data_IF_874386710671
#
_entry.id   IF_874386710671
#
_cell.length_a   1.000
_cell.length_b   1.000
_cell.length_c   1.000
_cell.angle_alpha   90.00
_cell.angle_beta   90.00
_cell.angle_gamma   90.00
#
_symmetry.space_group_name_H-M   'P 1'
#
loop_
_entity.id
_entity.type
_entity.pdbx_description
1 polymer ?
#
# COMPACT_ATOMS: atom_id res chain seq x y z
N UNK A 1 -1.45 -10.87 31.89
CA UNK A 1 -1.65 -11.68 30.24
C UNK A 1 -2.00 -10.99 29.27
N UNK A 2 -3.22 -10.52 29.58
CA UNK A 2 -4.58 -9.94 28.65
C UNK A 2 -3.58 -8.50 27.81
N UNK A 3 -3.08 -7.73 28.52
CA UNK A 3 -2.16 -6.80 28.24
C UNK A 3 -1.54 -6.62 26.97
N UNK A 4 -0.49 -8.05 27.58
CA UNK A 4 0.70 -7.95 26.88
C UNK A 4 0.49 -9.06 25.12
N UNK A 5 -0.71 -9.94 25.41
CA UNK A 5 -1.40 -9.74 24.59
C UNK A 5 -2.03 -9.52 23.47
N UNK A 6 -2.28 -8.44 23.77
CA UNK A 6 -2.98 -6.97 23.02
C UNK A 6 -1.84 -6.35 22.57
N UNK A 7 -0.80 -5.90 23.10
CA UNK A 7 0.39 -5.09 22.67
C UNK A 7 1.19 -5.94 21.44
N UNK A 8 1.49 -6.98 22.07
CA UNK A 8 1.58 -8.23 20.96
C UNK A 8 0.82 -7.86 19.33
N UNK A 9 -0.33 -8.61 19.71
CA UNK A 9 -1.09 -8.10 18.62
C UNK A 9 -1.27 -6.98 17.67
N UNK A 10 -0.57 -5.65 18.53
CA UNK A 10 -0.88 -3.98 17.37
C UNK A 10 0.52 -4.76 17.26
N UNK A 11 1.16 -5.15 17.57
CA UNK A 11 2.80 -4.80 17.25
C UNK A 11 3.35 -5.96 16.05
N UNK A 12 2.26 -6.92 15.86
CA UNK A 12 2.07 -7.88 14.74
C UNK A 12 1.46 -7.49 13.61
N UNK A 13 0.59 -6.79 13.77
CA UNK A 13 -0.75 -5.94 13.27
C UNK A 13 0.31 -4.70 12.27
N UNK A 14 0.57 -3.73 13.08
CA UNK A 14 1.43 -2.86 12.66
C UNK A 14 2.85 -3.19 11.70
N UNK A 15 3.58 -4.38 12.33
CA UNK A 15 4.79 -4.81 11.20
C UNK A 15 4.17 -5.23 10.04
N UNK A 16 3.12 -6.27 10.68
CA UNK A 16 2.18 -6.92 8.86
C UNK A 16 1.71 -5.71 8.10
N UNK A 17 1.22 -4.73 8.58
CA UNK A 17 0.93 -3.56 7.82
C UNK A 17 2.09 -2.24 7.11
N UNK A 18 3.07 -2.10 8.21
CA UNK A 18 4.10 -1.37 7.52
C UNK A 18 5.90 -1.92 7.70
N UNK A 19 5.48 -3.40 7.86
CA UNK A 19 6.98 -3.41 8.34
C UNK A 19 8.19 -2.57 9.52
N UNK A 20 7.89 -1.48 10.24
CA UNK A 20 8.33 -0.67 11.02
C UNK A 20 7.35 -0.24 11.68
N UNK A 21 6.10 -0.36 12.21
CA UNK A 21 5.52 0.28 13.14
C UNK A 21 5.38 -0.73 14.23
N UNK A 22 5.60 -1.64 14.08
CA UNK A 22 5.81 -2.85 15.64
C UNK A 22 6.79 -2.19 16.54
N UNK A 23 8.22 -2.05 15.85
CA UNK A 23 8.94 -1.15 16.40
C UNK A 23 9.12 -0.24 16.76
N UNK A 24 8.10 1.22 16.62
CA UNK A 24 7.90 2.31 16.86
C UNK A 24 7.06 1.99 17.71
N UNK A 25 6.22 1.09 17.90
CA UNK A 25 5.30 0.71 18.88
C UNK A 25 5.34 0.00 20.05
N UNK A 26 6.83 -0.52 20.23
CA UNK A 26 7.61 -1.28 21.40
C UNK A 26 7.82 -0.12 21.75
N UNK A 27 9.21 0.75 21.52
CA UNK A 27 9.85 1.88 21.62
C UNK A 27 8.95 2.84 22.70
N UNK A 28 8.19 3.11 21.76
CA UNK A 28 7.13 4.00 22.43
C UNK A 28 6.58 3.48 23.76
N UNK A 29 5.98 1.99 24.42
CA UNK A 29 5.72 1.67 25.24
C UNK A 29 6.57 1.61 25.96
N UNK A 30 8.43 1.52 25.80
CA UNK A 30 9.19 1.08 26.52
C UNK A 30 9.88 3.01 27.06
N UNK A 31 9.53 3.63 26.33
CA UNK A 31 9.97 5.45 26.96
C UNK A 31 8.57 5.79 27.55
N UNK A 32 7.15 5.17 27.22
CA UNK A 32 5.85 5.61 28.22
C UNK A 32 5.63 4.86 29.72
N UNK A 33 6.10 4.00 29.99
CA UNK A 33 5.45 2.91 30.76
C UNK A 33 5.35 3.51 32.55
N UNK A 34 5.67 4.82 32.47
CA UNK A 34 4.70 5.08 33.50
C UNK A 34 4.84 6.48 32.93
N UNK A 35 4.08 7.11 31.75
CA UNK A 35 3.57 8.26 31.07
C UNK A 35 1.94 7.89 31.41
N UNK A 36 1.11 8.70 30.85
CA UNK A 36 -0.54 8.62 30.79
C UNK A 36 -0.57 8.24 29.02
N UNK A 37 -1.72 8.07 28.29
CA UNK A 37 -1.75 7.41 27.00
C UNK A 37 -1.70 8.65 26.04
N UNK A 38 -1.79 9.98 26.42
CA UNK A 38 -1.46 10.92 25.58
C UNK A 38 -0.24 11.32 25.41
N UNK A 39 0.75 11.01 26.46
CA UNK A 39 2.39 11.05 26.07
C UNK A 39 2.53 9.84 25.37
N UNK A 40 1.91 8.43 25.24
CA UNK A 40 2.07 7.43 24.80
C UNK A 40 1.74 7.76 23.14
N UNK A 41 0.76 8.33 22.44
CA UNK A 41 0.47 8.63 21.53
C UNK A 41 1.39 9.32 20.93
N UNK A 42 1.66 10.60 21.51
CA UNK A 42 2.72 11.24 21.12
C UNK A 42 3.89 10.80 20.78
N UNK A 43 4.79 10.27 21.50
CA UNK A 43 5.78 9.64 21.45
C UNK A 43 5.83 8.57 20.30
N UNK A 44 4.45 7.45 20.10
CA UNK A 44 4.36 6.91 18.90
C UNK A 44 4.56 7.94 17.81
N UNK A 45 4.04 8.77 17.35
CA UNK A 45 3.29 9.17 16.43
C UNK A 45 4.83 9.86 16.02
N UNK A 46 5.53 10.36 16.89
CA UNK A 46 6.82 10.99 16.09
C UNK A 46 8.19 9.75 16.03
N UNK A 47 8.37 8.54 17.10
CA UNK A 47 8.44 7.38 16.73
C UNK A 47 8.38 6.85 15.23
N UNK A 48 7.13 6.79 15.07
CA UNK A 48 6.66 6.38 13.23
C UNK A 48 7.26 7.55 12.45
N UNK A 49 6.91 8.61 12.70
CA UNK A 49 7.29 9.71 11.37
C UNK A 49 8.92 9.58 11.29
N UNK A 50 9.25 9.81 12.54
CA UNK A 50 10.76 9.39 12.82
C UNK A 50 11.36 8.18 12.23
N UNK A 51 10.99 7.00 12.14
CA UNK A 51 11.19 5.63 11.59
C UNK A 51 10.68 5.31 10.06
N UNK A 52 9.48 6.16 9.79
CA UNK A 52 8.83 6.40 8.36
C UNK A 52 9.71 7.25 7.11
N UNK A 53 10.29 8.29 7.82
CA UNK A 53 11.73 9.19 7.37
C UNK A 53 12.99 8.69 6.94
N UNK A 54 13.59 7.89 8.01
CA UNK A 54 14.37 6.60 7.89
C UNK A 54 14.38 5.59 6.55
N UNK A 55 13.08 5.25 6.92
CA UNK A 55 12.82 3.83 5.68
C UNK A 55 12.72 4.41 4.22
N UNK A 56 12.35 5.91 4.28
CA UNK A 56 12.59 6.33 2.79
C UNK A 56 14.28 6.24 2.91
N UNK A 57 14.57 7.00 3.48
CA UNK A 57 16.06 8.01 3.35
C UNK A 57 17.13 6.88 2.90
N UNK A 58 16.97 5.48 3.64
CA UNK A 58 17.73 4.11 4.09
C UNK A 58 17.05 3.19 2.51
N UNK A 59 15.82 2.75 2.25
CA UNK A 59 15.35 2.28 0.90
C UNK A 59 16.35 1.85 -0.35
N UNK A 60 17.17 2.69 -0.89
CA UNK A 60 18.32 2.81 -2.12
C UNK A 60 19.47 1.46 -1.40
N UNK A 61 19.86 1.22 0.07
CA UNK A 61 20.72 0.68 0.26
C UNK A 61 20.26 -1.11 0.45
N UNK A 62 18.81 -0.97 0.53
CA UNK A 62 18.17 -2.44 0.25
C UNK A 62 17.15 -2.54 -1.06
N UNK A 63 18.06 -2.07 -2.38
CA UNK A 63 17.53 -1.75 -3.97
C UNK A 63 16.25 -1.75 -3.85
N UNK A 64 15.45 -0.40 -3.32
CA UNK A 64 14.48 0.07 -3.01
C UNK A 64 14.68 1.96 -3.55
N UNK A 65 13.58 1.68 -3.93
CA UNK A 65 13.17 3.45 -3.94
C UNK A 65 11.54 3.70 -4.07
N UNK A 66 11.26 4.67 -2.90
CA UNK A 66 9.85 5.18 -3.02
C UNK A 66 9.17 5.88 -3.99
N UNK A 67 8.07 4.99 -4.56
CA UNK A 67 7.39 6.20 -5.28
C UNK A 67 6.68 7.54 -4.52
N UNK A 68 6.68 8.44 -5.29
CA UNK A 68 6.18 9.52 -4.62
C UNK A 68 4.68 9.79 -4.19
N UNK A 69 4.99 10.11 -3.35
CA UNK A 69 3.32 10.31 -2.45
C UNK A 69 2.86 11.51 -2.93
N UNK A 70 3.25 12.69 -3.38
CA UNK A 70 2.55 13.88 -3.71
C UNK A 70 3.19 14.34 -5.12
N UNK A 71 3.47 14.11 -6.67
CA UNK A 71 4.13 13.89 -7.58
C UNK A 71 2.47 15.45 -8.66
N UNK A 72 3.38 16.66 -8.86
CA UNK A 72 2.61 17.59 -9.47
C UNK A 72 2.94 17.11 -11.10
N UNK A 73 4.17 16.45 -11.30
CA UNK A 73 4.44 16.26 -12.67
C UNK A 73 3.96 15.43 -13.30
N UNK A 74 4.21 14.79 -14.29
CA UNK A 74 4.20 13.33 -15.13
C UNK A 74 4.22 12.16 -14.80
N UNK A 75 5.27 11.93 -13.50
CA UNK A 75 5.74 10.78 -13.23
C UNK A 75 4.51 9.89 -12.34
N UNK A 76 4.61 8.47 -12.20
CA UNK A 76 4.32 8.02 -10.91
C UNK A 76 3.68 8.30 -9.98
N UNK A 77 2.73 8.15 -9.37
CA UNK A 77 2.63 8.97 -8.55
C UNK A 77 1.79 7.65 -7.09
N UNK A 78 1.64 7.57 -6.14
CA UNK A 78 0.86 6.53 -5.28
C UNK A 78 -0.77 7.41 -5.21
N UNK A 79 -1.49 6.08 -5.72
CA UNK A 79 -2.95 6.48 -5.94
C UNK A 79 -3.60 7.54 -4.56
N UNK A 80 -2.73 7.33 -3.69
CA UNK A 80 -3.64 8.07 -2.04
C UNK A 80 -2.22 8.21 -1.09
N UNK A 81 -2.61 9.22 -0.39
CA UNK A 81 -1.01 9.07 0.93
C UNK A 81 -1.22 7.85 1.84
N UNK A 82 -2.21 6.74 1.99
CA UNK A 82 -2.26 5.79 2.31
C UNK A 82 -1.72 5.27 2.46
N UNK A 83 -1.02 4.55 1.17
CA UNK A 83 0.37 3.66 0.56
C UNK A 83 1.21 4.24 1.33
N UNK A 84 1.74 5.46 1.15
CA UNK A 84 2.75 6.29 1.77
C UNK A 84 2.66 5.93 3.42
N UNK A 85 2.05 6.17 3.75
CA UNK A 85 1.87 6.17 5.44
C UNK A 85 2.00 4.75 5.84
N UNK A 86 1.50 3.82 4.85
CA UNK A 86 1.94 2.11 5.51
C UNK A 86 2.70 2.35 4.97
N UNK A 87 3.78 2.78 4.12
CA UNK A 87 5.19 1.92 4.00
C UNK A 87 5.41 1.74 2.99
N UNK A 88 3.96 1.07 2.20
CA UNK A 88 3.57 0.11 0.79
C UNK A 88 4.27 0.29 -0.14
N UNK A 89 4.53 1.62 -1.16
CA UNK A 89 4.86 2.09 -2.48
C UNK A 89 6.45 2.08 -2.44
N UNK A 90 6.84 0.93 -2.51
CA UNK A 90 8.53 1.17 -2.76
C UNK A 90 8.65 0.19 -3.66
N UNK A 91 9.95 0.12 -4.63
CA UNK A 91 9.84 -0.28 -6.16
C UNK A 91 11.29 -0.52 -6.40
N UNK A 92 11.82 -1.89 -7.02
CA UNK A 92 12.70 -1.90 -7.61
C UNK A 92 13.40 -0.30 -8.58
N UNK A 93 14.73 0.17 -8.89
CA UNK A 93 14.91 1.27 -9.10
C UNK A 93 14.64 0.53 -10.79
N UNK A 94 14.53 -0.21 -11.16
CA UNK A 94 14.39 -0.69 -12.42
C UNK A 94 12.70 -0.60 -13.09
N UNK A 95 12.04 -0.69 -12.30
CA UNK A 95 11.06 -0.98 -11.90
C UNK A 95 10.39 0.46 -11.68
N UNK A 96 11.19 1.43 -11.18
CA UNK A 96 10.79 2.85 -11.08
C UNK A 96 10.98 3.74 -12.35
N UNK A 97 12.08 3.33 -13.18
CA UNK A 97 12.43 3.79 -14.44
C UNK A 97 11.25 3.26 -15.32
N UNK A 98 11.15 2.11 -15.96
CA UNK A 98 9.88 1.74 -16.43
C UNK A 98 8.59 2.33 -15.74
N UNK A 99 8.23 2.61 -14.57
CA UNK A 99 6.98 2.95 -14.13
C UNK A 99 6.83 4.95 -14.80
N UNK A 100 7.99 5.44 -15.03
CA UNK A 100 8.68 6.59 -15.28
C UNK A 100 8.26 6.98 -17.03
N UNK A 101 8.96 5.95 -17.58
CA UNK A 101 9.53 5.82 -18.95
C UNK A 101 7.46 5.66 -19.35
N UNK A 102 6.66 4.82 -18.35
CA UNK A 102 4.96 4.61 -18.73
C UNK A 102 4.36 5.26 -18.76
N UNK A 103 4.59 6.58 -17.76
CA UNK A 103 4.03 8.04 -17.36
C UNK A 103 4.03 8.64 -18.55
N UNK A 104 5.44 8.96 -18.78
CA UNK A 104 5.90 10.09 -20.17
C UNK A 104 5.16 9.15 -21.37
N UNK A 105 4.60 8.08 -21.68
CA UNK A 105 4.53 7.32 -22.71
C UNK A 105 2.87 7.54 -22.73
N UNK A 106 2.53 7.26 -21.69
CA UNK A 106 0.71 7.70 -20.87
C UNK A 106 0.49 8.71 -21.53
N UNK A 107 1.23 10.18 -20.99
CA UNK A 107 0.54 10.85 -21.17
C UNK A 107 0.50 11.79 -22.74
N UNK A 108 1.76 11.00 -23.40
CA UNK A 108 1.82 11.48 -25.09
C UNK A 108 0.94 11.30 -25.49
N UNK A 109 0.13 9.97 -25.46
CA UNK A 109 -1.24 9.52 -26.25
C UNK A 109 -2.55 9.93 -25.36
N UNK A 110 -2.41 9.85 -24.24
CA UNK A 110 -3.83 10.62 -23.84
C UNK A 110 -3.83 11.98 -22.65
N UNK A 111 -3.49 13.19 -23.04
CA UNK A 111 -3.23 14.00 -22.18
C UNK A 111 -3.59 14.14 -20.68
N UNK A 112 -3.02 14.22 -19.87
CA UNK A 112 -3.92 14.29 -18.43
C UNK A 112 -4.04 13.21 -18.05
N UNK A 113 -3.85 11.93 -18.78
CA UNK A 113 -3.49 10.36 -17.90
C UNK A 113 -2.38 10.33 -17.38
N UNK A 114 -2.66 9.91 -16.14
CA UNK A 114 -1.32 9.44 -15.15
C UNK A 114 -0.47 8.25 -14.96
N UNK A 115 0.07 7.18 -14.15
CA UNK A 115 0.15 6.09 -13.42
C UNK A 115 0.20 6.38 -11.82
N UNK A 116 -1.27 5.97 -11.14
CA UNK A 116 -1.57 5.58 -9.90
C UNK A 116 -0.57 4.08 -9.70
N UNK A 117 0.03 4.42 -8.82
CA UNK A 117 0.55 3.36 -7.81
C UNK A 117 -0.55 2.67 -6.39
N UNK A 118 -0.89 1.78 -6.55
CA UNK A 118 -1.23 1.36 -5.28
C UNK A 118 -0.20 0.62 -4.10
N UNK A 119 0.06 -0.93 -4.16
CA UNK A 119 0.73 -1.46 -3.31
C UNK A 119 1.89 -2.17 -4.33
N UNK A 120 2.89 -1.39 -3.83
CA UNK A 120 4.32 -1.95 -4.19
C UNK A 120 4.98 -2.95 -3.64
N UNK A 121 5.80 -2.63 -2.57
CA UNK A 121 6.42 -3.57 -1.77
C UNK A 121 7.19 -2.85 -0.47
N UNK A 122 7.41 -3.03 0.32
CA UNK A 122 7.97 -2.67 1.61
C UNK A 122 9.19 -2.03 1.71
N UNK A 123 9.85 -1.29 2.59
CA UNK A 123 11.33 -0.76 2.09
C UNK A 123 12.46 -1.72 2.18
N UNK A 124 12.52 -2.39 3.17
CA UNK A 124 13.36 -3.54 3.43
C UNK A 124 13.67 -4.62 3.43
N UNK A 125 14.46 -5.60 2.70
CA UNK A 125 14.56 -7.04 2.52
C UNK A 125 13.52 -7.26 1.19
N UNK A 126 13.69 -8.18 0.63
CA UNK A 126 13.04 -9.70 -0.12
C UNK A 126 12.53 -10.61 1.29
N UNK A 127 11.52 -11.21 0.96
CA UNK A 127 10.64 -11.66 1.15
C UNK A 127 9.31 -11.35 2.39
N UNK A 128 9.61 -10.56 2.98
CA UNK A 128 8.49 -9.85 3.69
C UNK A 128 6.93 -9.85 3.69
N UNK A 129 6.37 -10.43 3.66
CA UNK A 129 5.30 -10.45 3.18
C UNK A 129 4.16 -8.93 3.50
N UNK A 130 3.69 -8.84 1.86
CA UNK A 130 2.85 -7.58 1.72
C UNK A 130 1.20 -8.18 1.85
N UNK A 131 0.28 -8.07 2.91
CA UNK A 131 -0.83 -8.47 2.65
C UNK A 131 -1.57 -7.10 2.37
N UNK A 132 -2.65 -7.80 1.58
CA UNK A 132 -2.95 -9.31 1.14
C UNK A 132 -2.21 -9.38 -0.58
N UNK A 133 -1.73 -8.66 -0.69
CA UNK A 133 -0.62 -9.49 -2.18
C UNK A 133 0.60 -9.81 -1.96
N UNK A 134 0.39 -10.76 -1.70
CA UNK A 134 1.90 -11.83 -0.99
C UNK A 134 2.79 -11.57 -1.96
N UNK A 135 2.64 -11.19 -3.35
CA UNK A 135 4.12 -11.49 -5.06
C UNK A 135 4.52 -10.30 -4.36
N UNK A 136 4.09 -9.33 -3.89
CA UNK A 136 5.10 -8.24 -3.56
C UNK A 136 6.06 -8.18 -2.76
N UNK A 137 6.54 -9.21 -2.35
CA UNK A 137 7.74 -9.36 -1.55
C UNK A 137 9.15 -8.57 -1.90
N UNK A 138 9.47 -8.40 -3.26
CA UNK A 138 10.65 -8.40 -3.87
C UNK A 138 10.71 -7.05 -5.08
N UNK A 139 9.57 -6.10 -4.37
CA UNK A 139 9.90 -5.01 -4.95
C UNK A 139 10.05 -4.66 -6.80
N UNK A 140 9.57 -6.25 -7.33
CA UNK A 140 9.79 -5.98 -8.91
C UNK A 140 7.97 -6.14 -9.57
N UNK A 141 7.11 -6.07 -8.34
CA UNK A 141 6.00 -5.56 -8.86
C UNK A 141 5.13 -4.75 -8.46
N UNK A 142 4.04 -4.07 -9.15
CA UNK A 142 3.27 -3.14 -8.45
C UNK A 142 2.09 -2.81 -9.03
N UNK A 143 1.14 -2.72 -8.24
CA UNK A 143 -0.59 -2.75 -8.76
C UNK A 143 -1.18 -1.28 -8.93
N UNK A 144 -1.08 -1.07 -10.18
CA UNK A 144 -1.88 -0.20 -10.99
C UNK A 144 -3.31 0.32 -10.84
N UNK A 145 -3.55 1.48 -10.66
CA UNK A 145 -4.90 1.85 -10.37
C UNK A 145 -5.30 2.18 -11.94
N UNK A 146 -6.71 1.51 -12.54
CA UNK A 146 -6.89 2.20 -13.63
C UNK A 146 -7.99 2.79 -13.44
N UNK A 147 -7.97 3.80 -14.76
CA UNK A 147 -8.80 5.12 -15.02
C UNK A 147 -10.18 4.79 -15.67
N UNK A 148 -11.19 5.17 -14.98
CA UNK A 148 -12.89 5.51 -16.15
C UNK A 148 -11.88 6.43 -17.06
N UNK A 149 -12.94 7.32 -17.47
CA UNK A 149 -12.63 7.77 -18.43
C UNK A 149 -12.52 9.61 -17.82
N UNK A 150 -11.75 10.22 -18.60
CA UNK A 150 -11.56 11.80 -17.66
C UNK A 150 -10.74 11.51 -16.93
N UNK A 151 -9.88 10.45 -16.46
CA UNK A 151 -9.23 10.27 -15.45
C UNK A 151 -10.05 10.48 -13.92
N UNK A 152 -11.54 10.09 -13.59
CA UNK A 152 -12.22 9.36 -12.71
C UNK A 152 -11.77 8.27 -12.08
N UNK A 153 -12.20 7.94 -10.72
CA UNK A 153 -12.06 7.08 -9.71
C UNK A 153 -12.91 6.72 -9.23
N UNK A 154 -13.28 5.09 -9.13
CA UNK A 154 -14.64 4.73 -8.70
C UNK A 154 -14.39 4.16 -7.54
N UNK A 155 -12.84 3.86 -7.06
CA UNK A 155 -12.68 3.18 -5.76
C UNK A 155 -11.78 4.28 -4.72
N UNK A 156 -12.01 4.62 -3.07
CA UNK A 156 -11.39 5.57 -2.88
C UNK A 156 -9.47 4.93 -2.57
N UNK A 157 -9.69 3.73 -2.33
CA UNK A 157 -8.43 3.00 -2.05
C UNK A 157 -8.21 2.34 -3.40
N UNK A 158 -8.28 2.23 -4.27
CA UNK A 158 -8.24 1.78 -5.62
C UNK A 158 -8.46 0.32 -6.39
N UNK A 159 -8.86 -0.41 -5.01
CA UNK A 159 -9.55 -1.68 -5.48
C UNK A 159 -10.64 -2.02 -4.79
N UNK A 160 -11.56 -3.13 -5.16
CA UNK A 160 -12.55 -3.55 -5.33
C UNK A 160 -14.17 -2.98 -6.08
N UNK A 161 -13.73 -2.03 -6.60
CA UNK A 161 -14.33 -1.80 -7.79
C UNK A 161 -13.72 -1.89 -9.38
N UNK A 162 -14.29 -3.31 -10.00
CA UNK A 162 -14.12 -3.52 -10.92
C UNK A 162 -14.88 -4.42 -11.69
N UNK A 163 -14.60 -4.48 -13.27
CA UNK A 163 -15.75 -5.38 -14.01
C UNK A 163 -15.39 -6.94 -13.53
N UNK A 164 -16.64 -7.22 -13.08
CA UNK A 164 -17.07 -8.86 -13.10
C UNK A 164 -16.79 -9.90 -14.37
N UNK A 165 -16.42 -10.62 -13.99
CA UNK A 165 -16.44 -11.80 -15.11
C UNK A 165 -17.87 -12.15 -16.31
N UNK A 166 -17.41 -12.26 -16.91
CA UNK A 166 -19.32 -12.24 -18.06
C UNK A 166 -19.68 -13.42 -17.56
N UNK A 167 -20.69 -13.56 -18.06
CA UNK A 167 -21.94 -15.25 -18.07
C UNK A 167 -20.90 -16.06 -18.78
N UNK A 168 -20.24 -16.68 -18.37
CA UNK A 168 -19.44 -18.60 -18.96
C UNK A 168 -18.09 -17.88 -19.08
N UNK A 169 -17.48 -16.57 -18.52
CA UNK A 169 -16.15 -16.71 -18.49
C UNK A 169 -15.62 -17.85 -17.41
N UNK A 170 -13.88 -18.29 -17.70
CA UNK A 170 -13.28 -19.17 -16.74
C UNK A 170 -12.91 -18.54 -15.72
N UNK A 171 -13.00 -18.79 -14.41
CA UNK A 171 -13.11 -18.66 -13.25
C UNK A 171 -11.62 -19.25 -12.46
N UNK A 172 -10.22 -19.50 -13.01
CA UNK A 172 -9.72 -20.13 -12.70
C UNK A 172 -9.89 -19.98 -10.94
N UNK A 173 -9.67 -19.54 -10.43
CA UNK A 173 -9.48 -19.34 -8.75
C UNK A 173 -10.99 -19.59 -7.92
N UNK A 174 -12.20 -20.16 -8.61
CA UNK A 174 -13.41 -19.99 -8.02
C UNK A 174 -13.30 -21.27 -7.01
N UNK A 175 -14.06 -21.21 -6.09
CA UNK A 175 -14.01 -22.44 -5.17
C UNK A 175 -12.78 -22.50 -4.23
N UNK A 176 -11.70 -21.44 -3.91
CA UNK A 176 -10.52 -21.05 -3.35
C UNK A 176 -11.37 -21.00 -1.76
N UNK A 177 -10.96 -22.01 -0.79
CA UNK A 177 -11.54 -21.87 0.40
C UNK A 177 -10.32 -21.65 1.43
N UNK A 178 -10.61 -20.80 2.60
CA UNK A 178 -9.49 -21.23 3.61
C UNK A 178 -8.78 -19.65 3.45
N UNK A 179 -7.55 -19.24 3.75
CA UNK A 179 -7.35 -18.00 4.96
C UNK A 179 -6.39 -17.89 2.79
N UNK A 180 -6.86 -17.30 2.06
CA UNK A 180 -6.48 -17.51 0.34
C UNK A 180 -5.78 -15.92 0.51
N UNK A 181 -6.49 -15.16 1.60
CA UNK A 181 -6.37 -13.69 1.39
C UNK A 181 -7.01 -12.78 -0.03
N UNK A 182 -7.21 -13.57 -0.43
CA UNK A 182 -8.35 -13.51 -1.98
C UNK A 182 -9.09 -13.20 -2.12
N UNK A 183 -9.61 -12.05 -1.87
CA UNK A 183 -11.45 -11.39 -1.63
C UNK A 183 -12.23 -10.82 -2.69
N UNK A 184 -13.01 -11.61 -3.44
CA UNK A 184 -13.87 -11.86 -4.79
C UNK A 184 -14.61 -10.20 -4.34
N UNK A 185 -14.93 -10.28 -3.21
CA UNK A 185 -15.78 -8.78 -2.80
C UNK A 185 -16.73 -8.93 -3.87
N UNK A 186 -17.41 -9.88 -4.06
CA UNK A 186 -18.50 -9.99 -5.11
C UNK A 186 -19.55 -8.69 -4.67
N UNK A 187 -20.13 -9.29 -3.15
CA UNK A 187 -21.49 -8.28 -2.82
C UNK A 187 -21.25 -7.00 -2.54
N UNK A 188 -20.06 -6.03 -2.95
CA UNK A 188 -19.86 -4.75 -2.64
C UNK A 188 -19.91 -4.24 -4.11
N UNK A 189 -19.55 -5.25 -5.43
CA UNK A 189 -19.60 -5.02 -6.20
C UNK A 189 -21.01 -3.75 -6.82
N UNK A 190 -22.35 -3.91 -6.40
CA UNK A 190 -23.18 -3.44 -6.95
C UNK A 190 -23.16 -1.76 -6.40
N UNK A 191 -22.73 -1.88 -4.75
CA UNK A 191 -22.38 -0.69 -4.67
C UNK A 191 -21.41 0.00 -5.08
N UNK A 192 -20.14 -0.32 -5.59
CA UNK A 192 -19.28 0.62 -6.34
C UNK A 192 -19.65 0.74 -7.81
N UNK A 193 -20.43 -0.04 -8.60
CA UNK A 193 -21.31 0.41 -9.65
C UNK A 193 -21.73 1.29 -9.74
N UNK A 194 -22.53 1.51 -8.26
CA UNK A 194 -23.68 3.04 -8.29
C UNK A 194 -22.93 3.96 -7.75
N UNK A 195 -21.69 3.93 -7.33
CA UNK A 195 -20.78 4.85 -6.76
C UNK A 195 -20.57 6.06 -7.57
N UNK A 196 -20.21 7.30 -7.15
CA UNK A 196 -20.22 8.65 -7.86
C UNK A 196 -18.59 8.35 -8.29
N UNK A 197 -17.96 8.60 -9.29
CA UNK A 197 -16.55 8.96 -9.98
C UNK A 197 -15.71 10.07 -9.40
N UNK A 198 -14.82 10.27 -9.14
CA UNK A 198 -14.00 11.33 -8.40
C UNK A 198 -13.14 11.76 -9.18
#
# INVERSE_FOLDING_TARGET
MARLLWHGAIVAGLTALTQIGGLAWLVALALTVRKGAISFILVFLVLYGATWGTARATAPVFGRVAISCTSNGAGPKTFNLFYCVLNRAYVTPELAALLQDLAVHLQSRHPGARVLVLDGGFPFFDGFPLLPHLSHSDGRKVDLALWYQNGAKRSPLGYWAFEAPTPGASRPCAGVAGLSMRWSMAWLQPLMRDAPMD
#
